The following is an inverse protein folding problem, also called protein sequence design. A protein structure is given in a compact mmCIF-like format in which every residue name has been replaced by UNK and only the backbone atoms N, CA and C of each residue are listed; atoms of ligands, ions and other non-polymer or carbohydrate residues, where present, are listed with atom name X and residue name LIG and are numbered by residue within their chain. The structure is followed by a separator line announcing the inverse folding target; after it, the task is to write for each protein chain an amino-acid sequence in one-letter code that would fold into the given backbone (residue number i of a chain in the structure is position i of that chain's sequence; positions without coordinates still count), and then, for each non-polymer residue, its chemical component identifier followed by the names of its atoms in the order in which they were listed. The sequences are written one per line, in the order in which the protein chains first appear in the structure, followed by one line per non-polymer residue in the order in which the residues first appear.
data_IF_921189561550
#
_entry.id   IF_921189561550
#
_cell.length_a   1.000
_cell.length_b   1.000
_cell.length_c   1.000
_cell.angle_alpha   90.00
_cell.angle_beta   90.00
_cell.angle_gamma   90.00
#
_symmetry.space_group_name_H-M   'P 1'
#
loop_
_entity.id
_entity.type
_entity.pdbx_description
1 polymer ?
#
# COMPACT_ATOMS: atom_id res chain seq x y z
N UNK A 1 30.48 77.52 -10.24
CA UNK A 1 30.33 76.24 -8.95
C UNK A 1 30.17 74.92 -10.17
N UNK A 2 30.64 73.89 -9.92
CA UNK A 2 30.83 72.76 -10.48
C UNK A 2 29.77 71.73 -9.75
N UNK A 3 28.95 71.36 -9.92
CA UNK A 3 27.78 70.76 -8.87
C UNK A 3 28.55 68.73 -9.23
N UNK A 4 28.80 68.44 -8.44
CA UNK A 4 29.13 67.04 -8.53
C UNK A 4 27.72 66.26 -8.55
N UNK A 5 27.16 65.39 -9.12
CA UNK A 5 25.96 64.67 -9.19
C UNK A 5 26.30 62.88 -8.50
N UNK A 6 25.97 62.73 -7.25
CA UNK A 6 26.00 61.15 -6.55
C UNK A 6 25.82 60.15 -7.37
N UNK A 7 27.08 59.45 -7.76
CA UNK A 7 26.94 57.68 -8.39
C UNK A 7 25.66 56.71 -7.23
N UNK A 8 24.67 56.33 -8.21
CA UNK A 8 23.63 55.67 -7.02
C UNK A 8 24.56 54.04 -7.16
N UNK A 9 24.31 53.87 -5.93
CA UNK A 9 25.41 52.40 -5.75
C UNK A 9 24.20 51.40 -5.81
N UNK A 10 23.38 50.87 -6.97
CA UNK A 10 22.59 49.57 -6.54
C UNK A 10 23.06 48.09 -6.37
N UNK A 11 22.83 48.42 -4.44
CA UNK A 11 23.47 47.28 -3.72
C UNK A 11 22.32 46.03 -4.47
N UNK A 12 22.25 45.14 -5.14
CA UNK A 12 21.64 43.46 -5.65
C UNK A 12 21.76 42.68 -4.74
N UNK A 13 20.94 42.57 -4.13
CA UNK A 13 20.62 41.72 -2.86
C UNK A 13 20.42 39.87 -3.76
N UNK A 14 21.52 39.18 -3.86
CA UNK A 14 20.88 37.61 -4.50
C UNK A 14 20.29 37.13 -3.69
N UNK A 15 19.27 36.82 -3.70
CA UNK A 15 17.83 35.92 -3.17
C UNK A 15 18.94 34.63 -3.70
N UNK A 16 19.71 33.75 -2.79
CA UNK A 16 20.38 32.30 -2.86
C UNK A 16 18.58 31.20 -2.83
N UNK A 17 17.74 30.87 -3.71
CA UNK A 17 16.83 29.90 -3.40
C UNK A 17 17.99 28.50 -2.77
N UNK A 18 17.80 28.43 -1.50
CA UNK A 18 17.99 26.81 -0.99
C UNK A 18 17.27 26.06 -1.93
N UNK A 19 17.11 25.19 -2.65
CA UNK A 19 16.60 23.88 -3.80
C UNK A 19 16.84 23.34 -2.47
N UNK A 20 15.94 22.92 -1.35
CA UNK A 20 16.05 21.67 -0.54
C UNK A 20 15.74 19.93 -1.67
N UNK A 21 16.57 19.22 -1.75
CA UNK A 21 16.22 18.07 -2.34
C UNK A 21 14.88 17.92 -1.68
N UNK A 22 14.04 17.80 -2.46
CA UNK A 22 12.88 16.92 -2.02
C UNK A 22 13.43 15.67 -2.31
N UNK A 23 13.55 14.66 -0.62
CA UNK A 23 13.43 13.70 -0.90
C UNK A 23 12.36 12.82 -1.21
N UNK A 24 12.70 12.01 -2.60
CA UNK A 24 11.40 10.68 -2.47
C UNK A 24 11.37 10.49 -1.22
N UNK A 25 9.75 10.24 -1.12
CA UNK A 25 9.29 9.66 -0.45
C UNK A 25 9.62 8.21 -0.47
N UNK A 26 10.21 7.57 0.32
CA UNK A 26 10.59 5.97 0.01
C UNK A 26 9.08 5.48 0.24
N UNK A 27 9.33 4.77 -0.70
CA UNK A 27 7.87 3.80 -1.41
C UNK A 27 7.51 2.99 -0.02
N UNK A 28 7.07 2.95 1.13
CA UNK A 28 6.42 2.58 2.14
C UNK A 28 6.20 1.20 2.75
N UNK A 29 5.55 0.66 0.96
CA UNK A 29 4.82 -0.54 0.86
C UNK A 29 6.20 -1.66 0.67
N UNK A 30 7.65 -1.18 0.39
CA UNK A 30 8.59 -2.19 -0.16
C UNK A 30 8.87 -2.68 1.12
N UNK A 31 8.67 -4.15 1.06
CA UNK A 31 9.11 -5.44 1.83
C UNK A 31 8.29 -6.50 1.91
N UNK A 32 8.48 -7.60 2.86
CA UNK A 32 7.58 -8.68 2.90
C UNK A 32 6.11 -8.10 4.37
N UNK A 33 5.41 -8.19 3.88
CA UNK A 33 4.16 -8.07 4.71
C UNK A 33 3.33 -9.32 5.50
N UNK A 34 2.87 -9.62 6.36
CA UNK A 34 1.96 -10.50 7.17
C UNK A 34 0.87 -10.08 7.16
N UNK A 35 -0.36 -10.87 6.78
CA UNK A 35 -1.35 -10.69 7.23
C UNK A 35 -2.15 -10.84 8.38
N UNK A 36 -2.38 -10.09 9.71
CA UNK A 36 -2.54 -10.45 10.82
C UNK A 36 -4.06 -10.54 11.16
N UNK A 37 -4.61 -9.90 10.38
CA UNK A 37 -6.08 -9.87 10.52
C UNK A 37 -6.89 -8.91 9.74
N UNK A 38 -8.00 -9.98 8.65
CA UNK A 38 -8.99 -9.09 8.09
C UNK A 38 -10.59 -9.41 7.97
N UNK A 39 -11.35 -8.64 7.02
CA UNK A 39 -12.65 -9.12 6.73
C UNK A 39 -13.18 -8.75 5.41
N UNK A 40 -13.76 -9.29 4.76
CA UNK A 40 -14.56 -9.14 3.31
C UNK A 40 -16.12 -9.27 4.03
N UNK A 41 -16.51 -8.57 2.93
CA UNK A 41 -17.96 -8.76 2.53
C UNK A 41 -18.12 -9.72 1.48
N UNK A 42 -19.00 -11.21 2.05
CA UNK A 42 -19.37 -11.87 0.69
C UNK A 42 -20.59 -11.75 -0.39
N UNK A 43 -20.41 -12.39 -1.25
CA UNK A 43 -22.12 -12.18 -1.90
C UNK A 43 -23.43 -12.18 -1.88
N UNK A 44 -23.47 -12.48 -0.44
CA UNK A 44 -25.02 -12.27 0.36
C UNK A 44 -24.63 -10.82 0.96
N UNK A 45 -23.83 -10.08 1.08
CA UNK A 45 -23.50 -8.83 1.88
C UNK A 45 -23.34 -9.67 3.51
N UNK A 46 -22.53 -10.89 3.96
CA UNK A 46 -21.99 -11.29 5.15
C UNK A 46 -21.08 -11.01 5.28
N UNK A 47 -20.55 -10.24 6.47
CA UNK A 47 -19.17 -9.97 7.04
C UNK A 47 -18.35 -11.33 7.28
N UNK A 48 -17.33 -11.57 6.29
CA UNK A 48 -16.53 -13.10 6.78
C UNK A 48 -15.04 -12.48 7.36
N UNK A 49 -14.75 -13.30 8.60
CA UNK A 49 -13.20 -12.55 9.59
C UNK A 49 -12.10 -13.36 8.67
N UNK A 50 -11.25 -13.27 8.68
CA UNK A 50 -10.39 -13.98 8.03
C UNK A 50 -10.32 -15.29 8.87
N UNK A 51 -9.61 -14.82 10.70
CA UNK A 51 -9.54 -15.62 11.37
C UNK A 51 -10.59 -16.85 11.63
N UNK A 52 -12.26 -16.66 11.18
CA UNK A 52 -12.68 -17.91 11.03
C UNK A 52 -12.14 -18.85 10.01
N UNK A 53 -11.91 -18.32 8.95
CA UNK A 53 -11.82 -19.33 8.08
C UNK A 53 -10.22 -20.21 8.03
N UNK A 54 -9.52 -19.62 9.19
CA UNK A 54 -8.24 -19.83 9.41
C UNK A 54 -6.55 -19.17 8.74
N UNK A 55 -7.07 -18.29 7.57
CA UNK A 55 -6.55 -17.76 6.79
C UNK A 55 -5.32 -17.12 7.68
N UNK A 56 -3.96 -16.91 6.80
CA UNK A 56 -3.03 -16.80 6.92
C UNK A 56 -2.36 -15.83 5.58
N UNK A 57 -2.07 -14.92 5.16
CA UNK A 57 -1.14 -14.05 4.13
C UNK A 57 0.00 -13.87 3.93
N UNK A 58 1.10 -14.06 2.85
CA UNK A 58 2.51 -13.02 3.04
C UNK A 58 2.23 -12.36 1.64
N UNK A 59 2.36 -10.92 1.62
CA UNK A 59 2.74 -10.26 0.74
C UNK A 59 4.04 -9.67 0.42
N UNK A 60 4.43 -10.03 -0.64
CA UNK A 60 5.95 -9.31 -0.89
C UNK A 60 6.00 -7.65 -1.94
N UNK A 61 6.66 -7.29 -2.02
CA UNK A 61 5.80 -5.69 -2.51
C UNK A 61 7.75 -5.15 -3.13
N UNK A 62 7.73 -5.03 -4.26
CA UNK A 62 9.07 -4.52 -5.05
C UNK A 62 8.63 -2.83 -4.98
N UNK A 63 9.25 -2.04 -5.83
CA UNK A 63 9.48 -1.10 -6.27
C UNK A 63 8.27 -0.59 -6.86
N UNK A 64 7.46 -1.70 -7.88
CA UNK A 64 6.31 -1.51 -9.11
C UNK A 64 5.08 -2.86 -8.71
N UNK A 65 6.04 -3.81 -8.45
CA UNK A 65 4.93 -5.29 -8.49
C UNK A 65 4.78 -5.88 -6.82
N UNK A 66 4.01 -6.59 -6.94
CA UNK A 66 3.41 -7.19 -5.71
C UNK A 66 3.42 -8.71 -5.79
N UNK A 67 3.41 -9.29 -4.98
CA UNK A 67 2.61 -10.88 -4.96
C UNK A 67 2.10 -11.27 -4.10
N UNK A 68 0.91 -11.85 -3.57
CA UNK A 68 0.75 -12.37 -2.01
C UNK A 68 0.20 -14.17 -2.39
N UNK A 69 0.26 -14.97 -1.63
CA UNK A 69 0.06 -16.13 -1.21
C UNK A 69 -0.95 -16.03 0.37
N UNK A 70 -2.24 -16.75 0.22
CA UNK A 70 -2.72 -16.89 1.15
C UNK A 70 -2.90 -18.39 1.32
N UNK A 71 -2.75 -19.16 2.55
CA UNK A 71 -2.89 -20.10 3.02
C UNK A 71 -3.93 -19.91 4.28
N UNK A 72 -4.90 -21.16 4.24
CA UNK A 72 -5.36 -21.78 4.69
C UNK A 72 -4.51 -22.85 5.87
N UNK A 73 -5.22 -22.74 7.15
CA UNK A 73 -5.04 -23.88 8.25
C UNK A 73 -5.39 -24.50 8.80
N UNK A 74 -5.59 -25.50 7.72
CA UNK A 74 -6.38 -27.00 7.49
C UNK A 74 -6.18 -28.00 9.11
N UNK A 75 -4.93 -27.69 9.66
CA UNK A 75 -4.27 -28.56 11.08
C UNK A 75 -5.74 -27.97 11.93
N UNK A 76 -4.51 -28.21 13.46
CA UNK A 76 -4.74 -27.82 14.65
C UNK A 76 -4.10 -26.08 15.09
N UNK A 77 -4.39 -25.92 16.34
CA UNK A 77 -3.49 -24.58 16.35
C UNK A 77 -2.19 -25.62 16.80
N UNK A 78 -1.68 -26.63 18.05
CA UNK A 78 -0.54 -27.48 18.03
C UNK A 78 -0.14 -28.26 17.21
N UNK A 79 -0.70 -28.54 15.92
CA UNK A 79 -0.48 -29.12 14.59
C UNK A 79 -0.92 -28.31 13.28
N UNK A 80 0.30 -27.11 12.99
CA UNK A 80 -0.68 -26.31 12.05
C UNK A 80 -0.29 -26.90 10.62
N UNK A 81 -0.74 -27.05 9.85
CA UNK A 81 -0.82 -27.66 8.36
C UNK A 81 -1.44 -26.64 7.37
N UNK A 82 -1.19 -26.38 6.33
CA UNK A 82 -1.10 -25.44 5.35
C UNK A 82 -1.49 -25.96 3.96
N UNK A 83 -2.92 -25.20 3.87
CA UNK A 83 -3.30 -25.67 1.94
C UNK A 83 -3.05 -24.05 1.16
N UNK A 84 -2.83 -24.25 0.28
CA UNK A 84 -2.86 -23.17 -0.74
C UNK A 84 -4.30 -22.31 -0.24
N UNK A 85 -4.81 -21.42 -0.63
CA UNK A 85 -6.02 -20.78 -0.92
C UNK A 85 -6.19 -19.93 -1.66
N UNK A 86 -5.33 -18.82 -1.92
CA UNK A 86 -5.25 -17.99 -3.29
C UNK A 86 -3.98 -17.15 -3.36
N UNK A 87 -3.70 -16.77 -4.68
CA UNK A 87 -2.88 -15.64 -4.97
C UNK A 87 -2.98 -14.80 -6.05
N UNK A 88 -1.71 -14.02 -5.65
CA UNK A 88 -2.43 -13.07 -6.82
C UNK A 88 -0.96 -12.03 -6.97
N UNK A 89 -0.51 -11.51 -8.64
CA UNK A 89 0.34 -10.78 -8.56
C UNK A 89 0.05 -9.91 -9.46
N UNK A 90 1.04 -8.58 -9.87
CA UNK A 90 0.83 -7.71 -11.19
C UNK A 90 1.32 -6.79 -10.48
N UNK A 91 1.14 -5.66 -10.60
CA UNK A 91 2.00 -4.10 -10.89
C UNK A 91 1.33 -3.55 -10.07
N UNK A 92 1.36 -2.31 -8.94
CA UNK A 92 0.76 -1.16 -8.19
C UNK A 92 0.88 -0.29 -8.78
N UNK A 93 0.02 0.61 -8.07
CA UNK A 93 0.61 2.06 -8.05
C UNK A 93 0.15 3.42 -6.56
N UNK A 94 0.78 3.73 -6.39
CA UNK A 94 0.15 4.66 -5.03
C UNK A 94 0.01 6.02 -4.85
N UNK A 95 -0.76 6.59 -4.24
CA UNK A 95 -0.82 8.20 -3.72
C UNK A 95 -0.21 8.06 -2.54
N UNK A 96 -0.72 9.54 -1.79
CA UNK A 96 -0.45 9.72 -0.01
C UNK A 96 -1.56 8.89 0.36
N UNK A 97 -2.81 8.34 0.13
CA UNK A 97 -4.02 8.06 0.64
C UNK A 97 -4.59 6.91 0.00
N UNK A 98 -3.87 6.38 -1.29
CA UNK A 98 -4.31 5.30 -2.27
C UNK A 98 -3.64 4.77 -2.54
N UNK A 99 -3.79 3.58 -2.59
CA UNK A 99 -2.77 1.98 -2.86
C UNK A 99 -4.18 1.59 -3.92
N UNK A 100 -3.32 0.90 -5.10
CA UNK A 100 -4.33 0.40 -6.20
C UNK A 100 -3.51 -0.90 -6.95
N UNK A 101 -4.13 -1.68 -6.35
CA UNK A 101 -3.02 -3.31 -7.13
C UNK A 101 -4.29 -3.69 -8.50
N UNK A 102 -3.06 -3.98 -9.29
CA UNK A 102 -3.45 -4.34 -10.94
C UNK A 102 -2.65 -5.87 -10.87
N UNK A 103 -3.93 -7.10 -10.62
CA UNK A 103 -3.27 -8.32 -10.81
C UNK A 103 -3.39 -8.55 -12.28
N UNK A 104 -2.30 -9.32 -12.70
CA UNK A 104 -1.87 -9.60 -13.89
C UNK A 104 -1.98 -10.98 -13.75
N UNK A 105 -1.76 -11.98 -12.87
CA UNK A 105 -2.15 -13.66 -12.89
C UNK A 105 -2.64 -13.41 -11.34
N UNK A 106 -3.72 -14.00 -11.51
CA UNK A 106 -4.42 -14.42 -9.97
C UNK A 106 -5.39 -16.04 -9.86
N UNK A 107 -5.32 -16.84 -8.96
CA UNK A 107 -5.70 -18.19 -9.23
C UNK A 107 -7.28 -17.91 -8.48
N UNK A 108 -7.87 -16.69 -8.35
CA UNK A 108 -9.83 -16.21 -8.17
C UNK A 108 -10.39 -15.85 -9.58
N UNK A 109 -9.56 -15.98 -10.19
CA UNK A 109 -10.66 -15.85 -11.98
C UNK A 109 -10.49 -14.33 -12.46
N UNK A 110 -9.96 -13.41 -11.51
CA UNK A 110 -10.50 -11.83 -11.75
C UNK A 110 -9.73 -11.18 -13.08
N UNK A 111 -10.15 -10.73 -13.83
CA UNK A 111 -9.51 -10.16 -15.35
C UNK A 111 -8.27 -9.72 -14.82
N UNK A 112 -7.32 -9.99 -15.67
CA UNK A 112 -5.66 -9.21 -15.62
C UNK A 112 -6.39 -7.58 -15.98
N UNK A 113 -5.57 -7.02 -14.80
CA UNK A 113 -5.12 -5.70 -14.90
C UNK A 113 -6.67 -4.98 -14.40
N UNK A 114 -7.47 -5.84 -13.72
CA UNK A 114 -8.81 -5.17 -13.44
C UNK A 114 -8.82 -4.32 -11.65
N UNK A 115 -8.34 -3.02 -11.53
CA UNK A 115 -7.94 -2.66 -10.29
C UNK A 115 -8.78 -2.73 -9.12
N UNK A 116 -8.07 -3.44 -8.39
CA UNK A 116 -8.14 -2.89 -6.63
C UNK A 116 -7.65 -1.74 -5.87
N UNK A 117 -8.76 -1.31 -5.19
CA UNK A 117 -7.92 0.49 -5.01
C UNK A 117 -8.26 0.09 -3.51
N UNK A 118 -7.65 0.47 -2.34
CA UNK A 118 -7.60 0.60 -1.04
C UNK A 118 -7.14 1.80 -0.75
N UNK A 119 -7.85 2.59 -0.08
CA UNK A 119 -7.59 3.65 1.15
C UNK A 119 -6.47 2.82 2.19
N UNK A 120 -5.31 3.90 2.27
CA UNK A 120 -4.61 2.80 3.24
C UNK A 120 -4.22 4.06 4.70
N UNK A 121 -3.10 3.01 5.97
CA UNK A 121 -2.59 3.55 6.72
C UNK A 121 -1.64 2.86 6.84
N UNK A 122 -0.70 3.68 6.88
CA UNK A 122 0.76 2.99 7.66
C UNK A 122 1.23 3.88 8.96
N UNK A 123 1.61 2.91 10.09
CA UNK A 123 1.99 3.58 11.14
C UNK A 123 3.15 2.17 11.88
N UNK A 124 4.51 2.97 11.77
CA UNK A 124 5.42 1.85 11.80
C UNK A 124 5.18 0.86 11.47
N UNK A 125 5.45 -0.62 11.56
CA UNK A 125 5.25 -1.99 11.09
C UNK A 125 3.65 -2.43 10.52
N UNK A 126 3.15 -1.24 10.95
CA UNK A 126 1.59 -1.58 10.89
C UNK A 126 1.01 -1.02 9.34
N UNK A 127 0.53 -2.08 8.32
CA UNK A 127 -0.24 -1.93 7.09
C UNK A 127 -1.87 -1.86 7.36
N UNK A 128 -2.61 -0.83 7.19
CA UNK A 128 -3.77 -1.06 7.43
C UNK A 128 -4.71 -0.79 5.63
N UNK A 129 -5.51 -1.67 5.53
CA UNK A 129 -5.86 -1.13 4.26
C UNK A 129 -7.43 -1.38 4.15
N UNK A 130 -8.23 -0.58 3.20
CA UNK A 130 -9.26 -0.69 2.83
C UNK A 130 -10.12 -0.37 1.91
N UNK A 131 -10.93 -1.09 1.17
CA UNK A 131 -11.76 -1.73 -0.02
C UNK A 131 -13.11 -1.20 0.39
N UNK A 132 -13.26 -0.04 -0.49
CA UNK A 132 -14.93 0.34 -0.80
C UNK A 132 -15.10 0.12 -2.45
N UNK A 133 -16.32 -0.15 -2.76
CA UNK A 133 -16.75 -0.09 -4.28
C UNK A 133 -18.16 0.20 -4.16
N UNK A 134 -18.79 0.86 -4.74
CA UNK A 134 -19.93 1.46 -4.33
C UNK A 134 -20.05 2.54 -4.04
N UNK A 135 -19.55 3.14 -2.95
CA UNK A 135 -20.05 3.47 -1.51
C UNK A 135 -20.02 2.86 -0.31
N UNK A 136 -20.04 1.33 -0.64
CA UNK A 136 -19.76 0.17 0.39
C UNK A 136 -18.53 -0.51 0.74
N UNK A 137 -18.15 -0.36 1.87
CA UNK A 137 -16.89 -1.07 2.30
C UNK A 137 -16.83 -2.33 2.07
N UNK A 138 -16.38 -3.21 1.45
CA UNK A 138 -15.98 -4.45 0.28
C UNK A 138 -14.96 -5.62 1.68
N UNK A 139 -13.94 -4.44 2.32
CA UNK A 139 -12.77 -5.31 2.32
C UNK A 139 -12.02 -4.57 3.58
N UNK A 140 -11.29 -5.32 5.01
CA UNK A 140 -10.41 -4.37 5.18
C UNK A 140 -9.27 -5.51 6.12
N UNK A 141 -8.13 -5.15 5.97
CA UNK A 141 -7.25 -6.16 5.93
C UNK A 141 -5.47 -5.48 7.30
N UNK A 142 -5.85 -5.97 8.08
CA UNK A 142 -3.98 -5.44 8.93
C UNK A 142 -2.78 -6.28 8.20
N UNK A 143 -1.95 -5.85 8.10
CA UNK A 143 -0.80 -6.13 7.58
C UNK A 143 0.20 -5.95 8.61
N UNK A 144 1.39 -6.72 8.85
CA UNK A 144 2.57 -6.26 9.71
C UNK A 144 3.70 -6.59 8.92
N UNK A 145 4.99 -5.66 9.02
CA UNK A 145 6.30 -5.79 8.25
C UNK A 145 6.70 -6.64 8.88
N UNK A 146 7.57 -7.84 7.99
CA UNK A 146 8.06 -9.44 8.62
C UNK A 146 9.79 -8.67 8.35
N UNK A 147 10.16 -7.29 8.02
CA UNK A 147 11.53 -7.23 8.43
C UNK A 147 11.75 -5.59 8.25
#
# INVERSE_FOLDING_TARGET
MKRIKPKSMFVITLLILVASPLSAAENPFIGSWKLTSGQYLDGNGKWVQYGDLKLSAIKVISENHFSFTTMKNIGTEAKPESEFWAAGTGRYTYTATEYVEYPQLNSFGVAADMPFAFTYQITGEEWQTKRTENGELKEQELWLKLD
#
